data_IF_022658072653
#
_entry.id   IF_022658072653
#
_cell.length_a   1.000
_cell.length_b   1.000
_cell.length_c   1.000
_cell.angle_alpha   90.00
_cell.angle_beta   90.00
_cell.angle_gamma   90.00
#
_symmetry.space_group_name_H-M   'P 1'
#
loop_
_entity.id
_entity.type
_entity.pdbx_description
1 polymer ?
#
# COMPACT_ATOMS: atom_id res chain seq x y z
N UNK A 1 24.00 8.14 25.31
CA UNK A 1 25.56 7.14 25.10
C UNK A 1 24.24 6.08 24.65
N UNK A 2 24.59 5.78 23.60
CA UNK A 2 23.89 4.66 22.88
C UNK A 2 24.92 3.50 23.70
N UNK A 3 25.30 2.01 24.08
CA UNK A 3 26.13 1.27 23.78
C UNK A 3 26.42 1.06 23.28
N UNK A 4 28.07 0.53 23.11
CA UNK A 4 28.66 0.23 21.50
C UNK A 4 28.30 -1.66 21.60
N UNK A 5 27.93 -2.02 22.95
CA UNK A 5 27.21 -3.21 22.17
C UNK A 5 25.63 -3.24 21.42
N UNK A 6 25.33 -2.37 22.13
CA UNK A 6 23.96 -2.29 21.32
C UNK A 6 24.55 -2.00 19.35
N UNK A 7 25.07 -1.20 19.31
CA UNK A 7 25.49 -0.98 17.66
C UNK A 7 26.08 -2.22 17.53
N UNK A 8 27.20 -2.92 18.01
CA UNK A 8 27.39 -4.36 17.09
C UNK A 8 25.98 -5.28 17.16
N UNK A 9 25.10 -5.06 17.86
CA UNK A 9 24.41 -6.18 17.92
C UNK A 9 23.30 -5.53 16.99
N UNK A 10 23.10 -4.29 16.55
CA UNK A 10 22.13 -3.90 15.60
C UNK A 10 22.34 -4.04 14.11
N UNK A 11 23.88 -4.10 14.09
CA UNK A 11 24.75 -4.29 12.79
C UNK A 11 24.85 -6.11 12.23
N UNK A 12 24.84 -6.77 13.46
CA UNK A 12 24.67 -8.00 13.11
C UNK A 12 23.20 -8.69 12.73
N UNK A 13 22.08 -8.26 13.39
CA UNK A 13 21.15 -8.55 13.07
C UNK A 13 20.87 -8.00 11.52
N UNK A 14 21.29 -6.77 11.49
CA UNK A 14 21.24 -6.04 9.59
C UNK A 14 21.66 -7.36 9.00
N UNK A 15 22.90 -7.76 8.75
CA UNK A 15 23.53 -8.64 8.21
C UNK A 15 23.14 -9.69 8.05
N UNK A 16 22.77 -10.39 9.46
CA UNK A 16 21.90 -12.23 9.38
C UNK A 16 20.27 -11.92 8.79
N UNK A 17 19.91 -10.99 8.55
CA UNK A 17 18.53 -10.26 8.34
C UNK A 17 18.39 -10.02 6.40
N UNK A 18 20.16 -9.39 6.23
CA UNK A 18 20.33 -9.34 4.75
C UNK A 18 20.13 -10.95 3.95
N UNK A 19 21.13 -12.09 4.57
CA UNK A 19 21.46 -13.10 4.43
C UNK A 19 20.06 -14.07 3.95
N UNK A 20 19.40 -13.82 5.28
CA UNK A 20 17.83 -14.31 4.99
C UNK A 20 17.01 -14.18 4.04
N UNK A 21 17.05 -12.68 3.55
CA UNK A 21 16.56 -12.07 2.73
C UNK A 21 17.12 -12.53 1.65
N UNK A 22 18.56 -12.40 1.35
CA UNK A 22 18.97 -13.02 0.05
C UNK A 22 18.37 -14.74 -0.09
N UNK A 23 18.76 -15.57 0.54
CA UNK A 23 18.35 -16.90 0.69
C UNK A 23 16.94 -17.23 0.83
N UNK A 24 16.00 -16.30 0.80
CA UNK A 24 14.49 -16.69 0.84
C UNK A 24 13.94 -15.76 -0.31
N UNK A 25 15.08 -15.03 -1.28
CA UNK A 25 14.59 -14.20 -2.52
C UNK A 25 13.80 -15.25 -3.68
N UNK A 26 14.61 -16.64 -3.42
CA UNK A 26 13.86 -17.06 -4.41
C UNK A 26 12.15 -17.75 -4.10
N UNK A 27 12.07 -18.06 -2.95
CA UNK A 27 10.38 -18.10 -2.04
C UNK A 27 9.78 -17.39 -2.36
N UNK A 28 10.30 -16.05 -1.72
CA UNK A 28 8.96 -14.98 -1.41
C UNK A 28 9.82 -13.53 -2.55
N UNK A 29 10.45 -13.12 -2.92
CA UNK A 29 10.43 -12.53 -4.50
C UNK A 29 9.61 -12.53 -5.44
N UNK A 30 8.84 -11.81 -6.11
CA UNK A 30 8.62 -11.80 -7.84
C UNK A 30 8.36 -10.79 -8.31
N UNK A 31 8.48 -10.98 -9.47
CA UNK A 31 8.58 -9.87 -10.34
C UNK A 31 7.18 -9.72 -11.18
N UNK A 32 6.41 -8.49 -11.05
CA UNK A 32 5.34 -8.64 -11.42
C UNK A 32 4.70 -6.97 -12.45
N UNK A 33 3.61 -7.21 -13.29
CA UNK A 33 3.09 -5.76 -13.66
C UNK A 33 2.39 -4.98 -12.60
N UNK A 34 3.14 -3.78 -12.81
CA UNK A 34 2.54 -2.59 -12.11
C UNK A 34 1.32 -2.60 -12.53
N UNK A 35 0.57 -2.93 -13.64
CA UNK A 35 -0.66 -2.73 -13.85
C UNK A 35 -1.57 -3.87 -12.30
N UNK A 36 -0.77 -4.72 -11.89
CA UNK A 36 -1.39 -5.99 -10.72
C UNK A 36 -1.38 -5.17 -9.59
N UNK A 37 -0.84 -3.83 -9.35
CA UNK A 37 -0.64 -3.56 -7.84
C UNK A 37 -1.58 -2.55 -7.72
N UNK A 38 -1.77 -2.57 -6.42
CA UNK A 38 -2.85 -1.47 -6.09
C UNK A 38 -2.59 -1.28 -4.00
N UNK A 39 -3.08 -0.15 -3.98
CA UNK A 39 -3.51 0.05 -2.48
C UNK A 39 -3.75 -0.90 -1.49
N UNK A 40 -3.65 -0.58 -0.12
CA UNK A 40 -5.10 -1.39 1.03
C UNK A 40 -6.28 -0.79 0.59
N UNK A 41 -6.60 -0.06 -0.05
CA UNK A 41 -8.04 0.71 -0.70
C UNK A 41 -8.49 0.28 -1.35
N UNK A 42 -7.78 -0.37 -2.36
CA UNK A 42 -7.46 -0.54 -3.79
C UNK A 42 -7.89 0.31 -5.03
N UNK A 43 -6.84 1.55 -4.60
CA UNK A 43 -6.29 2.39 -5.68
C UNK A 43 -5.60 1.92 -6.51
N UNK A 44 -5.42 1.62 -7.33
CA UNK A 44 -4.83 1.38 -8.66
C UNK A 44 -3.34 1.99 -9.15
N UNK A 45 -1.79 1.11 -9.26
CA UNK A 45 -1.23 2.38 -10.08
C UNK A 45 -1.17 1.90 -11.49
N UNK A 46 -1.86 1.57 -11.71
CA UNK A 46 -1.84 0.92 -13.41
C UNK A 46 -2.02 2.72 -14.19
N UNK A 47 -1.98 2.88 -15.37
CA UNK A 47 -2.29 3.74 -16.24
C UNK A 47 -3.20 4.83 -16.21
N UNK A 48 -4.40 3.81 -15.88
CA UNK A 48 -5.85 4.02 -16.42
C UNK A 48 -7.14 3.94 -14.71
N UNK A 49 -5.46 3.81 -13.70
CA UNK A 49 -5.94 4.03 -12.25
C UNK A 49 -6.12 5.21 -11.87
N UNK A 50 -6.60 5.51 -10.76
CA UNK A 50 -6.60 6.85 -10.18
C UNK A 50 -5.47 6.55 -8.49
N UNK A 51 -4.70 7.45 -8.60
CA UNK A 51 -4.04 7.20 -6.94
C UNK A 51 -2.75 8.51 -6.99
N UNK A 52 -3.73 9.60 -5.33
CA UNK A 52 -3.19 10.55 -5.20
C UNK A 52 -1.89 11.02 -5.37
N UNK A 53 -0.80 10.25 -4.99
CA UNK A 53 0.49 10.65 -5.63
C UNK A 53 1.18 10.62 -6.82
N UNK A 54 0.44 9.41 -7.70
CA UNK A 54 0.38 10.09 -9.24
C UNK A 54 0.01 11.35 -9.62
N UNK A 55 -1.49 11.83 -9.19
CA UNK A 55 -1.68 12.85 -9.65
C UNK A 55 -1.10 14.23 -9.07
N UNK A 56 -0.58 13.84 -7.59
CA UNK A 56 0.19 14.84 -6.98
C UNK A 56 1.35 15.26 -8.12
N UNK A 57 1.82 13.96 -8.58
CA UNK A 57 3.60 13.81 -9.37
C UNK A 57 2.94 14.45 -11.18
N UNK A 58 1.75 14.29 -11.57
CA UNK A 58 1.19 15.11 -12.54
C UNK A 58 1.24 16.34 -12.38
N UNK A 59 0.51 16.85 -11.07
CA UNK A 59 0.16 17.87 -10.85
C UNK A 59 1.81 18.91 -10.67
N UNK A 60 2.49 18.57 -10.42
CA UNK A 60 4.51 18.59 -10.03
C UNK A 60 4.79 18.94 -11.07
N UNK A 61 4.84 17.78 -12.09
CA UNK A 61 5.12 17.87 -13.44
C UNK A 61 5.07 19.16 -14.46
N UNK A 62 3.62 19.49 -13.63
CA UNK A 62 2.99 20.78 -14.96
C UNK A 62 3.25 22.13 -14.01
N UNK A 63 3.73 22.02 -12.90
CA UNK A 63 4.15 22.85 -12.53
C UNK A 63 4.55 22.73 -11.22
N UNK A 64 5.97 22.95 -11.57
CA UNK A 64 6.39 23.05 -10.39
C UNK A 64 7.17 23.73 -9.09
N UNK A 65 6.26 24.66 -8.80
CA UNK A 65 6.08 25.64 -7.96
C UNK A 65 4.76 25.64 -7.57
N UNK A 66 3.63 24.92 -7.63
CA UNK A 66 2.58 24.37 -6.40
C UNK A 66 2.29 23.92 -5.39
N UNK A 67 1.69 25.32 -4.64
CA UNK A 67 1.89 24.79 -3.70
C UNK A 67 1.03 23.53 -3.14
N UNK A 68 1.82 22.36 -2.02
CA UNK A 68 1.21 21.07 -1.52
C UNK A 68 -0.66 21.30 -0.99
N UNK A 69 -0.90 22.47 -1.06
CA UNK A 69 -2.18 22.75 -0.17
C UNK A 69 -3.59 22.52 -1.80
N UNK A 70 -3.11 22.83 -2.88
CA UNK A 70 -3.44 22.95 -3.53
C UNK A 70 -3.32 21.18 -4.93
N UNK A 71 -2.78 20.46 -4.25
CA UNK A 71 -2.24 19.36 -4.78
C UNK A 71 -3.46 18.40 -4.29
N UNK A 72 -3.49 17.29 -5.03
CA UNK A 72 -4.44 16.16 -5.14
C UNK A 72 -4.14 15.06 -3.74
N UNK A 73 -2.86 15.20 -3.24
CA UNK A 73 -2.34 14.67 -2.04
C UNK A 73 -2.30 15.20 -0.83
N UNK A 74 -3.10 16.40 -0.76
CA UNK A 74 -3.56 17.87 0.38
C UNK A 74 -4.85 16.70 0.28
N UNK A 75 -5.62 17.34 -0.76
CA UNK A 75 -6.89 17.08 -0.62
C UNK A 75 -7.35 15.47 -0.16
N UNK A 76 -6.92 14.30 -0.79
CA UNK A 76 -6.66 13.07 0.14
C UNK A 76 -6.46 12.66 1.47
N UNK A 77 -5.22 13.48 1.95
CA UNK A 77 -4.85 13.56 3.21
C UNK A 77 -5.71 14.10 3.70
N UNK A 78 -6.52 15.40 3.66
CA UNK A 78 -7.53 15.59 4.39
C UNK A 78 -8.78 15.68 4.34
N UNK A 79 -9.04 14.86 3.40
CA UNK A 79 -10.94 14.62 3.50
C UNK A 79 -11.34 12.83 2.97
N UNK A 80 -9.82 12.11 2.64
CA UNK A 80 -10.49 10.56 2.62
C UNK A 80 -10.36 10.15 4.22
N UNK A 81 -11.40 10.04 4.51
CA UNK A 81 -11.21 9.70 5.98
C UNK A 81 -12.61 8.51 6.58
N UNK A 82 -11.89 7.43 5.58
CA UNK A 82 -13.06 5.47 5.88
C UNK A 82 -12.70 5.15 7.03
N UNK A 83 -14.14 4.79 7.73
CA UNK A 83 -13.96 4.32 9.16
C UNK A 83 -14.12 3.14 8.83
N UNK A 84 -13.96 2.60 7.82
CA UNK A 84 -13.84 0.86 7.84
C UNK A 84 -13.59 0.84 6.10
N UNK A 85 -13.07 -0.28 5.68
CA UNK A 85 -12.86 -0.89 4.66
C UNK A 85 -14.31 -1.05 3.75
N UNK A 86 -15.45 -1.13 4.22
CA UNK A 86 -16.74 -2.11 3.98
C UNK A 86 -17.57 -0.52 3.62
N UNK A 87 -16.71 0.85 3.71
CA UNK A 87 -17.22 1.98 3.13
C UNK A 87 -16.89 2.11 1.97
N UNK A 88 -15.95 1.51 1.77
CA UNK A 88 -15.39 1.56 0.33
C UNK A 88 -16.15 0.52 -0.85
N UNK A 89 -16.86 -0.44 -0.34
CA UNK A 89 -17.46 -1.27 -1.16
C UNK A 89 -18.88 -0.77 -0.95
N UNK A 90 -19.52 -1.34 -1.96
CA UNK A 90 -21.44 -0.93 -2.25
C UNK A 90 -22.26 -1.87 -1.30
N UNK A 91 -21.44 -2.61 -0.67
CA UNK A 91 -22.08 -3.20 0.72
C UNK A 91 -22.52 -2.38 1.88
N UNK A 92 -22.98 -1.24 1.58
CA UNK A 92 -23.57 -0.63 2.87
C UNK A 92 -23.80 -2.00 4.15
N UNK A 93 -24.18 -3.06 4.52
CA UNK A 93 -24.77 -3.59 5.04
C UNK A 93 -24.00 -4.50 6.02
N UNK A 94 -24.29 -4.31 7.40
CA UNK A 94 -23.23 -4.40 8.42
C UNK A 94 -22.21 -5.18 8.33
N UNK A 95 -20.91 -4.51 8.41
CA UNK A 95 -19.98 -4.89 8.60
C UNK A 95 -18.87 -4.53 9.98
N UNK A 96 -18.78 -5.03 10.30
CA UNK A 96 -18.51 -5.06 11.61
C UNK A 96 -16.47 -4.94 11.69
N UNK A 97 -16.04 -4.56 10.50
CA UNK A 97 -14.83 -4.51 10.17
C UNK A 97 -14.37 -3.40 10.45
N UNK A 98 -13.37 -2.74 11.56
CA UNK A 98 -12.66 -1.37 11.78
C UNK A 98 -11.69 -1.31 10.12
N UNK A 99 -10.96 0.02 10.43
CA UNK A 99 -10.24 0.41 9.75
C UNK A 99 -8.89 -0.48 9.62
N UNK A 100 -8.50 -0.64 8.09
CA UNK A 100 -7.27 -2.02 8.07
C UNK A 100 -7.69 -2.99 8.93
N UNK A 101 -9.08 -3.67 9.03
CA UNK A 101 -9.54 -5.29 9.23
C UNK A 101 -9.90 -5.73 7.92
N UNK A 102 -9.94 -6.43 7.41
CA UNK A 102 -10.22 -7.66 6.00
C UNK A 102 -10.62 -8.54 6.33
N UNK A 103 -11.69 -9.30 5.39
CA UNK A 103 -12.18 -10.51 5.90
C UNK A 103 -11.10 -11.52 6.16
N UNK A 104 -9.80 -11.18 5.94
CA UNK A 104 -8.64 -12.52 5.60
C UNK A 104 -7.78 -11.88 7.08
N UNK A 105 -8.22 -11.25 7.85
CA UNK A 105 -7.47 -10.31 8.92
C UNK A 105 -6.73 -8.92 8.84
N UNK A 106 -5.99 -8.73 9.98
CA UNK A 106 -5.37 -7.51 9.76
C UNK A 106 -4.14 -7.43 9.06
N UNK A 107 -4.06 -6.20 8.62
CA UNK A 107 -2.89 -5.90 7.34
C UNK A 107 -1.63 -5.08 8.71
N UNK A 108 -2.18 -4.68 9.53
CA UNK A 108 -0.96 -3.93 10.72
C UNK A 108 -1.22 -4.57 12.10
N UNK A 109 -0.07 -4.58 12.82
CA UNK A 109 -0.54 -4.48 13.98
C UNK A 109 -0.81 -3.04 14.67
N UNK A 110 -1.79 -2.76 15.54
CA UNK A 110 -2.84 -2.10 15.86
C UNK A 110 -1.66 -1.37 17.12
N UNK A 111 -0.68 -0.54 17.35
CA UNK A 111 -0.41 0.24 18.42
C UNK A 111 -1.87 1.43 17.48
N UNK A 112 -2.62 2.07 18.17
CA UNK A 112 -3.57 3.27 17.94
C UNK A 112 -2.36 4.07 17.26
N UNK A 113 -2.62 4.65 16.18
CA UNK A 113 -1.93 5.59 15.26
C UNK A 113 -2.24 7.08 15.07
N UNK A 114 -2.10 7.95 15.89
CA UNK A 114 -2.39 9.48 15.47
C UNK A 114 -2.92 9.56 14.17
N UNK A 115 -4.42 9.79 14.01
CA UNK A 115 -5.16 10.03 12.54
C UNK A 115 -4.24 11.36 11.92
N UNK A 116 -3.63 11.90 12.59
CA UNK A 116 -3.07 13.32 12.32
C UNK A 116 -1.55 13.10 11.94
N UNK A 117 -0.92 12.20 11.69
CA UNK A 117 0.68 11.81 11.39
C UNK A 117 0.20 10.24 10.40
N UNK A 118 -0.67 10.18 10.39
CA UNK A 118 -1.54 8.42 9.26
C UNK A 118 -0.91 9.27 7.56
N UNK A 119 -0.77 8.20 6.80
CA UNK A 119 -0.11 8.27 5.70
C UNK A 119 -1.11 7.42 4.65
N UNK A 120 -1.63 6.79 5.32
CA UNK A 120 -2.83 6.27 5.09
C UNK A 120 -4.30 6.74 3.92
N UNK A 121 -4.59 7.87 5.00
CA UNK A 121 -6.39 8.19 5.14
C UNK A 121 -6.40 9.32 5.87
N UNK A 122 -6.80 10.34 6.16
CA UNK A 122 -7.10 11.46 6.94
C UNK A 122 -7.96 11.28 7.90
N UNK A 123 -7.98 12.64 9.03
CA UNK A 123 -7.35 13.87 8.60
C UNK A 123 -6.20 13.88 9.13
N UNK A 124 -5.45 14.31 8.30
CA UNK A 124 -3.93 14.88 8.19
C UNK A 124 -3.95 15.95 8.91
N UNK A 125 -2.89 16.25 9.76
CA UNK A 125 -1.98 18.00 9.91
C UNK A 125 -1.40 18.78 8.58
N UNK A 126 -1.78 19.61 9.03
CA UNK A 126 -1.42 20.76 7.23
C UNK A 126 0.37 20.11 7.15
N UNK A 127 1.01 20.79 7.95
CA UNK A 127 2.50 20.32 8.78
C UNK A 127 2.92 18.79 8.45
N UNK A 128 2.36 17.77 8.81
CA UNK A 128 2.30 16.06 8.21
C UNK A 128 2.19 16.34 6.64
N UNK A 129 1.25 17.10 6.19
CA UNK A 129 1.00 16.91 5.00
C UNK A 129 2.24 17.52 3.84
N UNK A 130 2.47 18.71 4.51
CA UNK A 130 3.19 19.30 3.85
C UNK A 130 5.17 18.19 3.95
N UNK A 131 5.18 17.98 4.88
CA UNK A 131 6.59 17.05 5.10
C UNK A 131 6.51 15.65 4.18
N UNK A 132 5.25 15.09 4.14
CA UNK A 132 5.01 14.10 2.79
C UNK A 132 4.92 14.27 1.42
N UNK A 133 4.25 15.58 1.24
CA UNK A 133 4.65 16.19 -0.09
C UNK A 133 5.92 16.18 -0.38
N UNK A 134 6.67 17.24 0.28
CA UNK A 134 8.06 17.65 -0.02
C UNK A 134 9.38 16.08 0.12
N UNK A 135 8.65 15.12 1.41
CA UNK A 135 9.42 13.78 0.96
C UNK A 135 9.16 13.39 -0.64
N UNK A 136 8.03 13.23 -1.26
CA UNK A 136 7.54 12.80 -2.42
C UNK A 136 8.29 13.43 -3.19
N UNK A 137 8.62 14.54 -3.66
CA UNK A 137 9.14 15.21 -4.48
C UNK A 137 10.28 14.68 -4.70
N UNK A 138 11.24 14.93 -3.30
CA UNK A 138 12.65 14.75 -3.00
C UNK A 138 12.77 12.95 -3.33
N UNK A 139 12.31 12.18 -3.40
CA UNK A 139 12.20 10.62 -3.70
C UNK A 139 11.98 10.61 -5.27
N UNK A 140 11.02 11.58 -5.79
CA UNK A 140 10.75 11.52 -7.04
C UNK A 140 12.06 11.83 -7.82
N UNK A 141 12.31 13.15 -7.91
CA UNK A 141 13.43 13.28 -8.39
C UNK A 141 14.99 12.62 -7.86
N UNK A 142 15.12 12.06 -6.46
CA UNK A 142 15.96 10.71 -6.62
C UNK A 142 15.70 9.82 -7.74
N UNK A 143 14.56 9.32 -7.64
CA UNK A 143 14.26 7.99 -8.33
C UNK A 143 14.30 8.18 -10.05
N UNK A 144 13.79 9.55 -10.65
CA UNK A 144 13.91 9.64 -11.94
C UNK A 144 15.68 9.60 -12.50
N UNK A 145 16.51 10.18 -11.40
CA UNK A 145 17.80 9.49 -11.70
C UNK A 145 18.59 8.22 -11.55
N UNK A 146 17.90 7.42 -11.07
CA UNK A 146 18.43 6.47 -10.14
C UNK A 146 17.34 5.24 -10.82
N UNK A 147 17.96 3.91 -11.41
CA UNK A 147 17.31 2.52 -11.52
C UNK A 147 16.95 2.17 -10.30
N UNK A 148 15.54 1.20 -10.52
CA UNK A 148 15.11 0.57 -9.02
C UNK A 148 16.16 -0.40 -9.07
N UNK A 149 16.79 -0.48 -7.81
CA UNK A 149 17.71 -1.54 -7.16
C UNK A 149 17.82 -2.27 -6.06
N UNK A 150 16.54 -2.85 -5.87
CA UNK A 150 16.08 -3.10 -4.59
C UNK A 150 17.27 -4.23 -4.06
N UNK A 151 18.44 -4.76 -4.83
CA UNK A 151 19.00 -5.66 -3.76
C UNK A 151 20.14 -4.74 -3.49
N UNK A 152 20.45 -3.82 -3.80
CA UNK A 152 21.63 -2.77 -2.99
C UNK A 152 21.44 -3.03 -1.72
N UNK A 153 20.43 -2.72 -1.26
CA UNK A 153 20.05 -2.99 0.48
C UNK A 153 18.90 -3.78 0.29
N UNK A 154 18.95 -5.13 0.38
CA UNK A 154 18.10 -5.53 0.48
C UNK A 154 16.71 -5.79 1.64
N UNK A 155 16.73 -4.96 1.97
CA UNK A 155 15.12 -4.06 2.67
C UNK A 155 14.14 -3.03 1.77
N UNK A 156 14.73 -2.82 0.66
CA UNK A 156 14.53 -1.66 -0.09
C UNK A 156 13.66 -2.40 -1.19
N UNK A 157 12.77 -3.68 -0.94
CA UNK A 157 11.57 -4.38 -2.06
C UNK A 157 10.84 -3.17 -1.35
N UNK A 158 9.57 -3.23 -2.61
CA UNK A 158 8.17 -3.01 -2.12
C UNK A 158 7.86 -4.46 -1.72
N UNK A 159 6.46 -3.97 -0.30
CA UNK A 159 6.17 -5.23 0.13
C UNK A 159 4.96 -5.20 0.20
N UNK A 160 4.12 -6.23 -0.01
CA UNK A 160 2.85 -6.58 0.17
C UNK A 160 2.30 -7.96 -0.17
N UNK A 161 1.28 -8.01 -0.33
CA UNK A 161 0.13 -9.75 -0.35
C UNK A 161 0.02 -9.71 -1.39
N UNK A 162 -0.38 -11.23 -1.63
CA UNK A 162 -1.35 -11.71 -3.37
C UNK A 162 -2.53 -12.12 -2.84
N UNK A 163 -3.36 -11.33 -3.85
CA UNK A 163 -5.02 -11.77 -3.63
C UNK A 163 -5.37 -12.79 -5.50
N UNK A 164 -5.72 -13.99 -5.19
CA UNK A 164 -6.14 -14.30 -6.62
C UNK A 164 -7.73 -14.32 -6.28
N UNK A 165 -8.49 -14.36 -7.22
CA UNK A 165 -9.76 -14.28 -7.45
C UNK A 165 -10.00 -15.74 -7.87
N UNK A 166 -11.00 -16.58 -8.05
CA UNK A 166 -11.56 -17.72 -8.88
C UNK A 166 -10.90 -17.48 -10.14
N UNK A 167 -10.58 -16.88 -11.15
CA UNK A 167 -10.65 -16.53 -11.93
C UNK A 167 -8.94 -16.81 -12.57
N UNK A 168 -8.10 -16.88 -11.30
CA UNK A 168 -6.87 -17.03 -11.83
C UNK A 168 -6.24 -15.78 -12.04
N UNK A 169 -7.07 -14.19 -11.73
CA UNK A 169 -6.48 -12.70 -12.11
C UNK A 169 -5.60 -12.65 -10.55
N UNK A 170 -4.28 -11.98 -10.80
CA UNK A 170 -4.00 -11.33 -9.32
C UNK A 170 -3.57 -10.29 -9.07
N UNK A 171 -4.11 -9.65 -7.66
CA UNK A 171 -3.68 -8.40 -7.38
C UNK A 171 -2.17 -8.39 -6.49
N UNK A 172 -1.58 -7.61 -6.44
CA UNK A 172 -0.53 -6.88 -4.98
C UNK A 172 -1.09 -5.37 -4.36
N UNK A 173 -1.54 -5.94 -3.25
CA UNK A 173 -1.40 -4.76 -2.26
C UNK A 173 -1.01 -4.79 -1.80
N UNK A 174 0.07 -3.40 -1.95
CA UNK A 174 1.57 -2.77 -1.17
C UNK A 174 1.02 -2.40 0.15
N UNK A 175 1.70 -3.03 0.91
CA UNK A 175 1.80 -3.02 2.05
C UNK A 175 3.21 -1.99 2.71
N UNK A 176 4.27 -1.93 2.20
CA UNK A 176 5.33 -1.20 2.07
C UNK A 176 6.08 -0.35 1.16
N UNK A 177 5.83 0.59 0.75
CA UNK A 177 6.46 1.40 -0.24
C UNK A 177 5.48 1.88 -1.49
N UNK A 178 4.62 2.70 -1.09
CA UNK A 178 3.12 2.77 -1.49
C UNK A 178 4.06 4.07 -2.24
N UNK A 179 5.01 4.75 -1.65
CA UNK A 179 5.26 6.39 -2.33
C UNK A 179 6.00 5.62 -3.66
N UNK A 180 7.04 4.91 -3.24
CA UNK A 180 8.14 4.07 -4.48
C UNK A 180 7.11 3.65 -5.58
N UNK A 181 5.97 2.57 -5.46
CA UNK A 181 5.17 2.07 -6.26
C UNK A 181 4.57 3.06 -7.02
N UNK A 182 4.00 4.17 -6.19
CA UNK A 182 3.24 5.42 -7.24
C UNK A 182 4.60 6.00 -7.94
N UNK A 183 5.49 6.37 -7.37
CA UNK A 183 7.05 7.17 -8.43
C UNK A 183 6.94 6.15 -9.71
N UNK A 184 7.35 4.88 -9.50
CA UNK A 184 7.74 4.11 -10.45
C UNK A 184 6.33 4.03 -11.66
N UNK A 185 5.27 3.82 -11.08
CA UNK A 185 4.52 3.99 -11.63
C UNK A 185 4.23 4.97 -12.87
N UNK A 186 4.55 6.62 -12.00
CA UNK A 186 4.62 7.63 -12.67
C UNK A 186 5.42 7.67 -13.88
N UNK A 187 7.11 7.45 -13.41
CA UNK A 187 7.86 7.27 -14.62
C UNK A 187 7.98 6.15 -15.39
N UNK A 188 6.63 5.72 -16.09
CA UNK A 188 6.41 4.63 -16.84
C UNK A 188 6.81 3.26 -16.61
N UNK A 189 7.07 2.16 -15.26
CA UNK A 189 7.62 1.66 -15.30
C UNK A 189 6.53 0.22 -15.47
N UNK A 190 6.80 -0.40 -16.47
CA UNK A 190 6.05 -1.71 -16.78
C UNK A 190 6.06 -3.23 -15.68
N UNK A 191 6.92 -3.19 -15.14
CA UNK A 191 7.11 -4.14 -14.30
C UNK A 191 8.02 -4.00 -12.95
N UNK A 192 7.79 -4.25 -12.10
CA UNK A 192 8.70 -4.40 -10.67
C UNK A 192 8.65 -5.55 -9.75
N UNK A 193 9.52 -5.57 -9.26
CA UNK A 193 10.66 -6.58 -8.18
C UNK A 193 10.12 -6.44 -6.83
N UNK A 194 9.06 -7.03 -6.53
CA UNK A 194 8.58 -7.01 -4.94
C UNK A 194 8.88 -8.05 -4.17
N UNK A 195 8.60 -7.95 -2.90
CA UNK A 195 8.51 -9.43 -1.74
C UNK A 195 7.29 -9.52 -1.16
N UNK A 196 7.06 -11.19 -0.61
CA UNK A 196 5.71 -11.08 -0.16
C UNK A 196 6.28 -10.50 1.16
N UNK A 197 5.45 -10.06 2.27
CA UNK A 197 5.59 -9.40 3.70
C UNK A 197 5.50 -10.57 4.01
N UNK A 198 6.12 -10.64 5.58
CA UNK A 198 6.16 -11.72 6.10
C UNK A 198 5.08 -12.46 7.38
N UNK A 199 3.98 -11.80 7.03
CA UNK A 199 2.52 -11.86 7.52
C UNK A 199 1.73 -12.30 6.07
N UNK A 200 2.14 -12.46 4.87
CA UNK A 200 1.12 -12.71 4.17
C UNK A 200 2.63 -13.56 3.13
N UNK A 201 2.84 -14.39 3.31
CA UNK A 201 3.78 -16.00 2.48
C UNK A 201 3.16 -16.42 1.59
N UNK A 202 1.94 -16.26 2.26
CA UNK A 202 0.73 -17.56 0.89
C UNK A 202 0.07 -16.58 0.34
N UNK A 203 -0.53 -16.39 -1.29
CA UNK A 203 -1.41 -15.52 -1.41
C UNK A 203 -3.07 -16.19 -1.12
N UNK A 204 -3.88 -14.84 -0.86
CA UNK A 204 -5.21 -15.24 -0.36
C UNK A 204 -5.67 -15.49 -1.49
N UNK A 205 -6.37 -16.42 -1.67
CA UNK A 205 -7.54 -16.97 -2.42
C UNK A 205 -8.75 -16.71 -2.01
N UNK A 206 -9.41 -16.57 -3.15
CA UNK A 206 -11.09 -16.02 -3.31
C UNK A 206 -11.90 -17.68 -2.56
N UNK A 207 -11.01 -18.62 -3.31
CA UNK A 207 -11.49 -20.12 -2.94
C UNK A 207 -11.88 -20.32 -1.78
N UNK A 208 -10.95 -19.61 -0.79
CA UNK A 208 -10.36 -19.88 0.51
C UNK A 208 -11.15 -19.04 1.11
N UNK A 209 -12.46 -18.49 1.03
CA UNK A 209 -13.38 -17.85 1.73
C UNK A 209 -13.73 -17.86 3.18
N UNK A 210 -14.41 -18.74 2.96
CA UNK A 210 -14.92 -19.84 4.33
C UNK A 210 -13.74 -19.87 5.34
N UNK A 211 -12.39 -20.20 5.06
CA UNK A 211 -11.26 -20.29 5.80
C UNK A 211 -11.07 -19.11 6.31
N UNK A 212 -10.77 -17.72 5.68
CA UNK A 212 -11.03 -16.32 5.98
C UNK A 212 -11.61 -16.13 7.43
N UNK A 213 -10.09 -15.71 8.49
CA UNK A 213 -10.37 -15.19 10.03
C UNK A 213 -11.35 -14.62 10.32
N UNK A 214 -11.45 -13.55 9.59
CA UNK A 214 -12.79 -13.01 10.11
C UNK A 214 -14.64 -13.33 9.72
N UNK A 215 -14.61 -13.99 8.46
CA UNK A 215 -15.29 -15.29 7.84
C UNK A 215 -15.65 -16.21 9.06
N UNK A 216 -14.67 -16.48 9.32
CA UNK A 216 -14.89 -17.79 10.52
C UNK A 216 -15.29 -17.40 11.56
N UNK A 217 -15.32 -16.00 12.18
CA UNK A 217 -15.12 -15.87 13.42
C UNK A 217 -16.87 -15.27 13.18
N UNK A 218 -17.56 -14.93 12.11
CA UNK A 218 -18.39 -14.66 12.46
C UNK A 218 -18.60 -13.06 12.46
N UNK A 219 -17.84 -12.08 12.09
CA UNK A 219 -18.00 -10.88 12.12
C UNK A 219 -17.89 -10.18 10.45
N UNK A 220 -18.32 -11.10 9.83
CA UNK A 220 -18.64 -10.31 8.22
C UNK A 220 -19.43 -11.48 7.58
N UNK A 221 -20.50 -11.33 7.00
CA UNK A 221 -20.81 -12.44 5.90
C UNK A 221 -19.46 -13.02 4.52
N UNK A 222 -20.07 -14.35 4.08
CA UNK A 222 -19.57 -14.96 3.05
C UNK A 222 -19.47 -13.71 1.74
N UNK A 223 -20.81 -13.27 1.79
CA UNK A 223 -21.22 -12.67 0.43
C UNK A 223 -20.25 -11.02 0.49
N UNK A 224 -19.65 -9.96 2.32
CA UNK A 224 -19.80 -8.74 2.39
C UNK A 224 -18.22 -9.20 2.09
N UNK A 225 -17.64 -10.66 2.41
CA UNK A 225 -16.14 -10.34 2.37
C UNK A 225 -16.04 -10.69 1.33
N UNK A 226 -16.94 -11.56 0.05
CA UNK A 226 -16.57 -11.03 -1.25
C UNK A 226 -16.46 -9.90 -2.34
N UNK A 227 -17.37 -9.16 -1.59
CA UNK A 227 -17.61 -8.19 -2.03
C UNK A 227 -16.74 -6.98 -1.82
N UNK A 228 -15.70 -6.95 -0.61
CA UNK A 228 -14.62 -6.57 -0.29
C UNK A 228 -13.53 -6.90 -0.68
N UNK A 229 -13.22 -8.31 -1.50
CA UNK A 229 -12.36 -8.83 -2.11
C UNK A 229 -11.94 -8.63 -3.06
N UNK A 230 -13.57 -8.65 -3.84
CA UNK A 230 -13.67 -8.03 -5.46
C UNK A 230 -13.28 -6.23 -5.37
N UNK A 231 -13.12 -5.54 -4.44
CA UNK A 231 -12.44 -4.27 -4.49
C UNK A 231 -11.60 -4.21 -4.92
N UNK A 232 -10.62 -5.40 -4.94
CA UNK A 232 -9.24 -4.83 -5.42
C UNK A 232 -9.13 -5.48 -6.76
N UNK A 233 -10.41 -6.16 -7.44
CA UNK A 233 -10.12 -6.65 -8.94
C UNK A 233 -11.63 -5.44 -9.83
N UNK A 234 -12.20 -4.89 -8.75
CA UNK A 234 -13.47 -4.15 -9.90
C UNK A 234 -12.71 -2.65 -9.82
N UNK A 235 -12.47 -2.30 -8.91
CA UNK A 235 -12.05 -0.73 -8.43
C UNK A 235 -10.53 -0.50 -9.16
N UNK A 236 -10.34 0.70 -9.22
CA UNK A 236 -8.79 1.37 -9.72
C UNK A 236 -8.78 2.49 -9.49
N UNK A 237 -9.30 3.22 -7.86
CA UNK A 237 -9.13 4.24 -7.27
C UNK A 237 -10.23 5.13 -7.60
N UNK A 238 -10.79 5.73 -8.27
CA UNK A 238 -12.32 6.57 -8.55
C UNK A 238 -13.17 6.59 -8.03
N UNK A 239 -13.31 4.98 -7.39
CA UNK A 239 -14.22 5.25 -6.19
C UNK A 239 -13.81 5.80 -4.70
N UNK A 240 -12.51 6.11 -4.48
CA UNK A 240 -11.98 6.92 -3.73
C UNK A 240 -11.85 8.22 -4.03
N UNK A 241 -11.42 8.57 -5.35
CA UNK A 241 -11.72 10.11 -5.93
C UNK A 241 -13.40 10.55 -5.49
N UNK A 242 -14.29 9.74 -5.58
CA UNK A 242 -15.91 9.96 -5.52
C UNK A 242 -16.05 10.70 -4.19
N UNK A 243 -15.27 10.55 -3.12
CA UNK A 243 -15.16 11.08 -2.10
C UNK A 243 -15.10 12.51 -1.70
N UNK A 244 -15.28 13.19 -2.53
CA UNK A 244 -15.07 14.86 -2.85
C UNK A 244 -13.53 15.67 -2.69
N UNK A 245 -12.59 14.79 -2.70
CA UNK A 245 -11.38 14.85 -2.89
C UNK A 245 -11.09 15.73 -4.10
#
# INVERSE_FOLDING_TARGET
MISSKYITFARLRFYIGNVYRFVSGVKYQKRININQACTIFGSSFCDNGWHHIRETLKEYDGNPSIDYRDTTMYHFMKYFCPKSICDLSNNKKKCNLSLFEYPWGKIYTTKSKDPLISRFCGPSSDEFIQDQYNRTINLYNELKKTSYKPWKFGNQFIEGMLLINRFGEKRFVVLQGNHRMAIFSHLGMKTINIRLSKLYRSPIKESDVLSWVNVKRGLISVESAKNIFNLFFKENGFHIKAFKI
#
